data_IF_338417083417
#
_entry.id   IF_338417083417
#
_cell.length_a   1.000
_cell.length_b   1.000
_cell.length_c   1.000
_cell.angle_alpha   90.00
_cell.angle_beta   90.00
_cell.angle_gamma   90.00
#
_symmetry.space_group_name_H-M   'P 1'
#
loop_
_entity.id
_entity.type
_entity.pdbx_description
1 polymer ?
#
# COMPACT_ATOMS: atom_id res chain seq x y z
N UNK A 1 -1.68 9.43 60.99
CA UNK A 1 -0.50 9.44 59.90
C UNK A 1 -0.42 8.35 59.13
N UNK A 2 -1.08 8.27 58.09
CA UNK A 2 -0.35 6.95 57.16
C UNK A 2 -0.84 7.43 55.76
N UNK A 3 -0.03 8.03 54.75
CA UNK A 3 -0.23 8.34 53.77
C UNK A 3 -0.99 7.73 52.38
N UNK A 4 -2.73 7.93 52.29
CA UNK A 4 -3.25 7.50 51.22
C UNK A 4 -2.82 6.75 49.34
N UNK A 5 -2.01 5.56 49.30
CA UNK A 5 -1.91 5.12 47.64
C UNK A 5 -2.45 5.51 46.78
N UNK A 6 -2.59 6.90 45.82
CA UNK A 6 -3.69 6.95 45.17
C UNK A 6 -2.83 6.63 43.62
N UNK A 7 -3.55 6.42 42.85
CA UNK A 7 -3.76 4.95 41.40
C UNK A 7 -2.46 5.76 40.27
N UNK A 8 -1.42 5.68 40.19
CA UNK A 8 -0.70 6.27 39.41
C UNK A 8 -0.33 5.32 38.28
N UNK A 9 -1.59 4.18 37.63
CA UNK A 9 -1.16 3.53 36.95
C UNK A 9 -2.27 3.26 35.65
N UNK A 10 -2.71 5.19 35.40
CA UNK A 10 -4.11 4.73 34.35
C UNK A 10 -3.76 5.98 33.06
N UNK A 11 -2.22 6.36 33.22
CA UNK A 11 -1.77 7.11 32.02
C UNK A 11 -1.17 6.82 30.88
N UNK A 12 -0.45 5.66 31.10
CA UNK A 12 0.56 4.57 30.17
C UNK A 12 -0.05 3.96 28.95
N UNK A 13 -1.74 4.00 29.22
CA UNK A 13 -2.76 3.26 28.37
C UNK A 13 -2.88 3.75 26.95
N UNK A 14 -2.72 4.70 26.86
CA UNK A 14 -3.82 5.91 26.15
C UNK A 14 -2.50 6.26 24.75
N UNK A 15 -1.46 5.48 24.66
CA UNK A 15 -0.02 5.67 23.31
C UNK A 15 0.02 4.63 23.07
N UNK A 16 -1.18 2.96 22.76
CA UNK A 16 -1.04 1.77 21.98
C UNK A 16 -2.31 1.82 20.96
N UNK A 17 -3.07 2.45 20.52
CA UNK A 17 -4.30 2.45 19.97
C UNK A 17 -3.87 3.24 18.57
N UNK A 18 -3.17 3.40 18.14
CA UNK A 18 -2.69 3.86 16.39
C UNK A 18 -1.43 3.48 15.34
N UNK A 19 -1.68 1.64 15.50
CA UNK A 19 -0.63 1.13 14.59
C UNK A 19 -1.68 1.29 13.07
N UNK A 20 -1.28 2.10 12.43
CA UNK A 20 -2.22 1.51 11.09
C UNK A 20 -0.93 0.86 10.21
N UNK A 21 -1.24 -0.22 10.33
CA UNK A 21 -0.45 -1.36 9.38
C UNK A 21 -0.60 -0.72 7.85
N UNK A 22 -0.09 -0.28 7.38
CA UNK A 22 0.17 -0.43 6.28
C UNK A 22 0.38 -1.61 5.58
N UNK A 23 -0.37 -2.10 4.54
CA UNK A 23 0.20 -3.65 4.17
C UNK A 23 1.37 -3.63 3.49
N UNK A 24 2.02 -4.63 3.75
CA UNK A 24 3.79 -4.58 2.87
C UNK A 24 3.69 -4.83 1.41
N UNK A 25 4.49 -3.61 0.77
CA UNK A 25 4.36 -3.67 -0.22
C UNK A 25 5.40 -4.42 -1.07
N UNK A 26 6.04 -5.19 -0.55
CA UNK A 26 6.48 -6.16 -1.00
C UNK A 26 6.02 -7.47 -1.53
N UNK A 27 4.88 -7.89 0.21
CA UNK A 27 3.82 -8.65 -0.37
C UNK A 27 2.83 -8.41 -1.33
N UNK A 28 2.32 -7.42 -1.52
CA UNK A 28 1.46 -6.51 -2.84
C UNK A 28 2.22 -7.26 -3.73
N UNK A 29 3.48 -6.89 -4.21
CA UNK A 29 4.25 -6.55 -5.32
C UNK A 29 3.95 -8.28 -6.05
N UNK A 30 4.47 -8.97 -4.63
CA UNK A 30 4.77 -10.49 -5.44
C UNK A 30 3.79 -11.13 -4.78
N UNK A 31 2.55 -11.06 -4.69
CA UNK A 31 1.63 -12.37 -3.95
C UNK A 31 0.39 -11.24 -4.55
N UNK A 32 -0.13 -10.12 -5.02
CA UNK A 32 -1.40 -9.34 -5.32
C UNK A 32 -1.70 -8.64 -3.77
N UNK A 33 -2.90 -7.96 -3.76
CA UNK A 33 -3.49 -7.42 -2.71
C UNK A 33 -4.68 -8.35 -2.19
N UNK A 34 -5.11 -7.53 -1.51
CA UNK A 34 -6.32 -8.40 -0.96
C UNK A 34 -7.90 -8.36 -1.84
N UNK A 35 -7.56 -7.31 -2.84
CA UNK A 35 -8.65 -7.77 -4.07
C UNK A 35 -7.88 -8.38 -4.86
N UNK A 36 -9.22 -9.58 -5.04
CA UNK A 36 -8.62 -10.84 -5.76
C UNK A 36 -8.45 -10.35 -7.39
N UNK A 37 -8.67 -9.12 -7.85
CA UNK A 37 -8.55 -8.35 -9.44
C UNK A 37 -6.96 -7.90 -9.11
N UNK A 38 -6.85 -7.30 -8.34
CA UNK A 38 -5.68 -6.97 -7.50
C UNK A 38 -4.24 -7.96 -7.68
N UNK A 39 -4.14 -8.43 -8.55
CA UNK A 39 -2.69 -9.73 -9.25
C UNK A 39 -1.62 -9.11 -8.71
N UNK A 40 -0.25 -10.28 -8.50
CA UNK A 40 0.73 -9.25 -7.90
C UNK A 40 1.32 -8.44 -8.93
N UNK A 41 2.10 -6.78 -8.48
CA UNK A 41 2.31 -6.20 -9.85
C UNK A 41 3.61 -7.12 -10.57
N UNK A 42 4.32 -7.28 -9.99
CA UNK A 42 5.54 -8.31 -10.35
C UNK A 42 5.05 -8.91 -11.91
N UNK A 43 3.99 -9.77 -12.28
CA UNK A 43 3.66 -10.33 -13.28
C UNK A 43 3.78 -9.53 -14.39
N UNK A 44 3.38 -7.99 -14.43
CA UNK A 44 3.85 -7.42 -15.32
C UNK A 44 4.52 -6.39 -15.77
N UNK A 45 4.91 -5.90 -14.37
CA UNK A 45 6.16 -4.89 -14.25
C UNK A 45 7.47 -5.49 -13.44
N UNK A 46 7.32 -6.86 -14.17
CA UNK A 46 8.68 -7.56 -13.66
C UNK A 46 9.14 -7.81 -12.60
N UNK A 47 10.08 -9.08 -12.23
CA UNK A 47 10.35 -9.69 -10.54
C UNK A 47 10.88 -8.27 -9.91
N UNK A 48 11.55 -7.10 -10.77
CA UNK A 48 12.82 -6.05 -10.38
C UNK A 48 12.19 -4.62 -10.20
N UNK A 49 10.20 -4.43 -10.92
CA UNK A 49 10.21 -3.09 -11.31
C UNK A 49 10.36 -2.77 -12.78
N UNK A 50 11.36 -3.33 -13.15
CA UNK A 50 11.98 -3.00 -14.12
C UNK A 50 10.71 -2.52 -15.75
N UNK A 51 9.85 -3.30 -15.51
CA UNK A 51 9.00 -3.36 -16.31
C UNK A 51 9.23 -3.84 -17.87
N UNK A 52 8.36 -4.04 -19.02
CA UNK A 52 8.73 -4.21 -20.21
C UNK A 52 7.95 -3.45 -20.86
N UNK A 53 9.39 -2.54 -22.01
CA UNK A 53 8.83 -1.39 -22.67
C UNK A 53 7.72 -2.12 -24.07
N UNK A 54 8.60 -3.19 -24.35
CA UNK A 54 8.11 -4.14 -25.53
C UNK A 54 6.47 -4.42 -25.26
N UNK A 55 6.22 -4.54 -23.94
CA UNK A 55 5.02 -4.88 -23.92
C UNK A 55 3.90 -3.68 -23.38
N UNK A 56 4.07 -2.50 -23.16
CA UNK A 56 3.62 -1.72 -22.61
C UNK A 56 3.55 -1.41 -21.15
N UNK A 57 4.39 -2.04 -20.83
CA UNK A 57 4.30 -2.53 -18.59
C UNK A 57 5.69 -1.45 -18.49
N UNK A 58 5.21 -0.30 -17.95
CA UNK A 58 6.66 0.92 -18.02
C UNK A 58 6.84 0.26 -16.08
N UNK A 59 7.92 0.72 -15.74
CA UNK A 59 9.04 0.65 -14.64
C UNK A 59 8.01 1.51 -13.13
N UNK A 60 8.35 0.79 -12.35
CA UNK A 60 7.95 0.83 -11.13
C UNK A 60 9.22 0.43 -10.14
N UNK A 61 10.22 0.58 -10.36
CA UNK A 61 11.23 0.80 -9.38
C UNK A 61 11.90 2.18 -9.90
N UNK A 62 11.77 2.17 -7.73
CA UNK A 62 12.58 3.85 -8.16
C UNK A 62 11.37 5.15 -8.38
N UNK A 63 10.67 4.82 -8.68
CA UNK A 63 8.98 5.63 -8.90
C UNK A 63 9.12 6.16 -7.40
N UNK A 64 8.64 7.68 -7.28
CA UNK A 64 8.52 8.39 -6.16
C UNK A 64 6.47 7.17 -5.67
N UNK A 65 6.58 7.38 -4.45
CA UNK A 65 5.79 6.67 -3.72
C UNK A 65 4.54 7.59 -3.95
N UNK A 66 4.39 8.54 -3.61
CA UNK A 66 3.94 9.62 -3.83
C UNK A 66 2.54 9.85 -5.22
N UNK A 67 3.84 9.34 -6.50
CA UNK A 67 3.18 9.63 -7.55
C UNK A 67 2.60 8.34 -7.38
N UNK A 68 3.45 7.03 -7.02
CA UNK A 68 2.66 6.10 -7.11
C UNK A 68 1.35 6.00 -6.98
N UNK A 69 0.39 6.21 -6.05
CA UNK A 69 -0.63 6.45 -4.67
C UNK A 69 -1.26 7.20 -5.50
N UNK A 70 -0.75 7.85 -6.77
CA UNK A 70 -1.69 9.32 -7.52
C UNK A 70 -2.27 8.42 -8.89
N UNK A 71 -1.20 7.77 -9.18
CA UNK A 71 -1.41 6.47 -10.31
C UNK A 71 -2.50 6.29 -9.74
N UNK A 72 -2.43 5.19 -9.10
CA UNK A 72 -3.38 4.04 -8.66
C UNK A 72 -4.86 4.80 -8.69
N UNK A 73 -4.91 5.68 -7.83
CA UNK A 73 -6.06 6.86 -7.39
C UNK A 73 -6.94 7.08 -8.79
N UNK A 74 -5.88 7.47 -9.82
CA UNK A 74 -6.15 7.88 -10.75
C UNK A 74 -6.99 7.20 -11.65
N UNK A 75 -6.25 5.73 -11.86
CA UNK A 75 -6.75 4.29 -12.61
C UNK A 75 -8.08 4.20 -11.90
N UNK A 76 -8.52 4.35 -10.72
CA UNK A 76 -9.45 3.48 -9.56
C UNK A 76 -10.72 4.64 -9.83
N UNK A 77 -10.19 5.94 -10.22
CA UNK A 77 -11.57 7.02 -10.38
C UNK A 77 -11.70 6.81 -11.55
N UNK A 78 -10.90 6.19 -12.47
CA UNK A 78 -11.05 6.74 -13.94
C UNK A 78 -10.63 7.92 -14.83
N UNK A 79 -10.18 8.40 -13.87
CA UNK A 79 -9.61 10.07 -14.24
C UNK A 79 -8.09 9.89 -15.05
N UNK A 80 -7.33 8.63 -15.01
CA UNK A 80 -6.83 7.84 -15.64
C UNK A 80 -7.48 6.73 -16.19
N UNK A 81 -7.51 6.56 -17.85
CA UNK A 81 -8.13 5.30 -18.49
C UNK A 81 -7.12 4.53 -18.70
N UNK A 82 -7.49 2.99 -18.06
CA UNK A 82 -6.43 1.90 -18.63
C UNK A 82 -7.02 0.75 -18.22
N UNK A 83 -7.56 0.01 -19.51
CA UNK A 83 -8.63 -1.27 -19.39
C UNK A 83 -7.87 -2.63 -18.32
N UNK A 84 -6.23 -2.14 -18.19
CA UNK A 84 -5.51 -3.10 -17.52
C UNK A 84 -5.45 -2.73 -16.06
N UNK A 85 -4.80 -1.21 -15.99
CA UNK A 85 -4.81 -1.19 -14.38
C UNK A 85 -6.17 -0.52 -13.87
N UNK A 86 -7.24 -0.36 -14.26
CA UNK A 86 -8.61 0.02 -13.72
C UNK A 86 -9.16 -1.07 -12.59
N UNK A 87 -9.37 -2.47 -12.90
CA UNK A 87 -9.33 -3.85 -12.23
C UNK A 87 -8.54 -4.03 -11.15
N UNK A 88 -7.26 -3.08 -11.66
CA UNK A 88 -6.18 -3.85 -10.84
C UNK A 88 -6.32 -2.80 -9.16
N UNK A 89 -6.89 -1.88 -9.94
CA UNK A 89 -6.55 -0.75 -8.85
C UNK A 89 -7.96 -0.22 -7.75
N UNK A 90 -8.60 -1.23 -8.24
CA UNK A 90 -10.23 -1.27 -7.52
C UNK A 90 -10.21 -1.39 -6.18
#
# INVERSE_FOLDING_TARGET
MKPTRWPLAGLAALLLTTQVQAADGQTIYTQGGANPAAMACGTCHGADGMGMAAAGFPRLAGIDAGYMRKQLADFRSGTRANPIMQPIAA
#
